data_IF_927364682552
#
_entry.id   IF_927364682552
#
_cell.length_a   1.000
_cell.length_b   1.000
_cell.length_c   1.000
_cell.angle_alpha   90.00
_cell.angle_beta   90.00
_cell.angle_gamma   90.00
#
_symmetry.space_group_name_H-M   'P 1'
#
loop_
_entity.id
_entity.type
_entity.pdbx_description
1 polymer ?
#
# COMPACT_ATOMS: atom_id res chain seq x y z
N UNK A 1 7.31 -38.31 12.26
CA UNK A 1 6.18 -37.44 11.77
C UNK A 1 6.59 -35.97 11.86
N UNK A 2 7.76 -35.53 11.49
CA UNK A 2 8.41 -34.60 12.66
C UNK A 2 9.11 -33.39 11.40
N UNK A 3 8.72 -32.16 11.61
CA UNK A 3 9.27 -30.96 11.32
C UNK A 3 9.00 -30.44 9.70
N UNK A 4 9.30 -31.19 9.06
CA UNK A 4 9.07 -31.10 7.41
C UNK A 4 7.92 -30.41 6.75
N UNK A 5 6.44 -31.09 7.74
CA UNK A 5 4.68 -30.58 7.63
C UNK A 5 5.54 -28.84 8.16
N UNK A 6 6.05 -29.09 9.19
CA UNK A 6 5.86 -27.61 9.60
C UNK A 6 7.00 -26.48 8.75
N UNK A 7 7.90 -27.20 8.10
CA UNK A 7 8.50 -26.52 7.45
C UNK A 7 8.03 -25.88 5.98
N UNK A 8 7.42 -26.74 5.58
CA UNK A 8 6.08 -26.82 4.50
C UNK A 8 5.01 -26.02 4.67
N UNK A 9 4.90 -25.50 5.70
CA UNK A 9 3.76 -24.62 6.29
C UNK A 9 4.50 -23.50 6.93
N UNK A 10 5.26 -23.61 7.07
CA UNK A 10 6.20 -22.10 7.93
C UNK A 10 5.81 -20.95 6.77
N UNK A 11 4.45 -20.57 6.43
CA UNK A 11 4.29 -19.57 5.50
C UNK A 11 5.66 -18.17 5.25
N UNK A 12 6.12 -18.47 4.03
CA UNK A 12 7.50 -17.33 4.22
C UNK A 12 7.61 -15.90 4.61
N UNK A 13 8.31 -15.76 4.95
CA UNK A 13 8.90 -14.64 6.14
C UNK A 13 7.83 -13.37 6.14
N UNK A 14 6.73 -13.42 6.15
CA UNK A 14 5.43 -12.21 5.91
C UNK A 14 6.36 -11.24 6.79
N UNK A 15 7.24 -11.48 8.17
CA UNK A 15 8.06 -10.61 8.79
C UNK A 15 8.15 -9.25 7.64
N UNK A 16 9.19 -9.66 6.45
CA UNK A 16 9.79 -8.96 5.10
C UNK A 16 8.57 -7.62 4.94
N UNK A 17 7.09 -8.24 4.68
CA UNK A 17 6.34 -7.16 3.69
C UNK A 17 6.15 -6.59 5.05
N UNK A 18 5.68 -6.73 6.14
CA UNK A 18 5.54 -6.19 7.74
C UNK A 18 6.31 -4.83 7.63
N UNK A 19 7.78 -5.55 7.45
CA UNK A 19 9.11 -4.25 7.74
C UNK A 19 9.02 -3.38 7.04
N UNK A 20 9.17 -3.53 5.48
CA UNK A 20 8.87 -3.22 4.27
C UNK A 20 8.18 -2.15 4.43
N UNK A 21 6.24 -2.37 4.73
CA UNK A 21 5.09 -1.68 4.52
C UNK A 21 5.67 -0.30 5.67
N UNK A 22 5.91 -0.98 7.22
CA UNK A 22 5.99 -0.03 7.90
C UNK A 22 7.33 0.79 7.25
N UNK A 23 8.47 0.43 6.87
CA UNK A 23 9.85 1.62 6.42
C UNK A 23 8.78 2.52 5.48
N UNK A 24 7.98 1.81 4.46
CA UNK A 24 7.79 2.89 3.41
C UNK A 24 6.95 3.81 4.25
N UNK A 25 5.41 3.43 5.25
CA UNK A 25 4.78 4.78 5.76
C UNK A 25 5.77 5.18 6.38
N UNK A 26 6.76 4.86 7.03
CA UNK A 26 7.63 6.13 8.12
C UNK A 26 8.32 7.03 7.22
N UNK A 27 9.12 6.53 6.24
CA UNK A 27 9.43 7.78 4.94
C UNK A 27 8.19 8.51 4.06
N UNK A 28 7.06 7.97 3.66
CA UNK A 28 5.90 8.53 3.77
C UNK A 28 5.65 9.71 4.30
N UNK A 29 5.61 9.19 5.47
CA UNK A 29 5.22 10.35 6.82
C UNK A 29 6.04 11.51 6.70
N UNK A 30 7.32 11.19 6.85
CA UNK A 30 8.42 12.49 7.09
C UNK A 30 8.85 12.91 5.64
N UNK A 31 8.58 12.47 4.55
CA UNK A 31 8.84 13.03 3.31
C UNK A 31 7.43 14.23 3.60
N UNK A 32 6.08 13.61 3.43
CA UNK A 32 4.94 14.15 3.55
C UNK A 32 5.15 15.59 4.60
N UNK A 33 5.82 15.68 5.66
CA UNK A 33 5.62 16.25 6.76
C UNK A 33 6.78 17.69 6.46
N UNK A 34 7.67 16.54 5.93
CA UNK A 34 8.91 17.39 5.38
C UNK A 34 8.40 18.70 4.51
N UNK A 35 7.64 18.53 3.19
CA UNK A 35 6.82 18.91 2.26
C UNK A 35 5.76 19.77 2.74
N UNK A 36 4.87 19.49 3.68
CA UNK A 36 4.09 20.67 3.94
C UNK A 36 4.63 21.93 4.89
N UNK A 37 5.78 21.40 5.80
CA UNK A 37 6.60 22.89 6.22
C UNK A 37 7.53 23.41 5.47
N UNK A 38 8.18 22.65 4.94
CA UNK A 38 9.17 23.67 4.19
C UNK A 38 9.07 24.31 1.96
N UNK A 39 7.87 23.13 1.93
CA UNK A 39 7.56 23.09 0.38
C UNK A 39 6.02 24.31 0.20
N UNK A 40 6.15 24.85 -1.29
CA UNK A 40 4.58 25.60 -1.56
C UNK A 40 4.20 24.38 -2.55
N UNK A 41 3.36 23.66 -1.82
CA UNK A 41 2.30 22.82 -2.58
C UNK A 41 1.77 23.15 -4.39
N UNK A 42 1.13 24.42 -4.44
CA UNK A 42 0.67 24.74 -5.58
C UNK A 42 1.42 25.24 -6.72
N UNK A 43 2.64 26.22 -5.98
CA UNK A 43 4.30 26.13 -6.99
C UNK A 43 4.79 25.21 -7.18
N UNK A 44 5.33 24.29 -6.25
CA UNK A 44 5.82 22.97 -6.68
C UNK A 44 5.16 22.16 -7.59
N UNK A 45 3.84 21.98 -7.27
CA UNK A 45 3.25 21.67 -8.42
C UNK A 45 2.97 21.40 -9.97
N UNK A 46 2.80 22.55 -9.79
CA UNK A 46 2.81 23.77 -11.27
C UNK A 46 3.90 23.48 -11.87
N UNK A 47 5.71 23.74 -10.99
CA UNK A 47 6.87 22.91 -11.92
C UNK A 47 6.44 21.89 -12.42
N UNK A 48 6.46 20.73 -11.80
CA UNK A 48 5.86 19.27 -12.21
C UNK A 48 4.78 19.11 -13.43
N UNK A 49 3.59 19.93 -13.20
CA UNK A 49 2.68 20.04 -14.40
C UNK A 49 3.56 20.75 -15.57
N UNK A 50 4.36 21.71 -15.48
CA UNK A 50 4.90 21.92 -16.81
C UNK A 50 6.10 21.28 -17.40
N UNK A 51 7.07 20.11 -16.80
CA UNK A 51 7.72 19.33 -16.98
C UNK A 51 7.14 18.14 -18.05
N UNK A 52 7.53 17.69 -18.63
CA UNK A 52 6.70 16.54 -19.71
C UNK A 52 7.14 15.10 -18.59
N UNK A 53 7.92 14.97 -18.26
CA UNK A 53 8.54 13.78 -17.27
C UNK A 53 8.15 13.88 -15.93
N UNK A 54 7.84 15.16 -15.66
CA UNK A 54 6.45 15.12 -14.33
C UNK A 54 5.27 14.74 -14.62
N UNK A 55 5.03 15.33 -15.78
CA UNK A 55 3.63 15.17 -16.26
C UNK A 55 3.06 13.09 -16.67
N UNK A 56 4.59 12.70 -17.16
CA UNK A 56 4.64 11.48 -17.32
C UNK A 56 4.22 10.72 -15.80
N UNK A 57 4.98 11.13 -14.93
CA UNK A 57 5.18 10.33 -13.34
C UNK A 57 3.98 10.24 -12.90
N UNK A 58 3.00 11.35 -12.76
CA UNK A 58 2.06 11.60 -12.11
C UNK A 58 0.88 10.26 -12.99
N UNK A 59 0.98 10.28 -13.89
CA UNK A 59 0.31 9.23 -15.07
C UNK A 59 0.56 8.03 -14.64
N UNK A 60 2.03 7.72 -14.55
CA UNK A 60 2.35 6.53 -13.86
C UNK A 60 2.15 6.46 -12.59
N UNK A 61 2.41 7.06 -11.80
CA UNK A 61 2.01 7.19 -10.20
C UNK A 61 0.00 7.00 -9.97
N UNK A 62 -0.55 7.53 -10.61
CA UNK A 62 -1.97 7.62 -10.20
C UNK A 62 -2.52 6.20 -11.36
N UNK A 63 -1.78 5.87 -12.43
CA UNK A 63 -2.02 4.33 -12.90
C UNK A 63 -1.69 3.39 -11.78
N UNK A 64 -1.18 3.36 -10.96
CA UNK A 64 0.05 2.71 -9.63
C UNK A 64 -1.49 2.78 -8.83
N UNK A 65 -2.19 3.84 -8.79
CA UNK A 65 -3.18 4.03 -7.28
C UNK A 65 -4.19 3.21 -8.20
N UNK A 66 -5.23 3.18 -9.02
CA UNK A 66 -5.83 2.56 -9.84
C UNK A 66 -5.63 1.19 -9.46
N UNK A 67 -4.55 0.22 -10.09
CA UNK A 67 -3.90 -0.62 -10.30
C UNK A 67 -4.35 -1.17 -8.42
N UNK A 68 -3.71 -0.62 -7.92
CA UNK A 68 -3.41 -0.69 -6.48
C UNK A 68 -5.18 -0.58 -6.16
N UNK A 69 -5.97 0.20 -6.00
CA UNK A 69 -7.39 -0.37 -5.92
C UNK A 69 -7.93 -1.33 -5.99
N UNK A 70 -8.17 -1.64 -7.47
CA UNK A 70 -8.46 -2.51 -8.13
C UNK A 70 -7.92 -4.11 -6.81
N UNK A 71 -6.79 -4.24 -6.54
CA UNK A 71 -6.59 -5.26 -5.28
C UNK A 71 -7.60 -4.61 -3.79
N UNK A 72 -6.96 -3.57 -3.46
CA UNK A 72 -8.00 -3.71 -2.26
C UNK A 72 -9.53 -4.04 -2.35
N UNK A 73 -9.71 -3.08 -3.41
CA UNK A 73 -11.36 -3.56 -3.52
C UNK A 73 -11.94 -5.31 -4.29
N UNK A 74 -10.74 -6.06 -4.44
CA UNK A 74 -10.75 -7.58 -4.16
C UNK A 74 -11.06 -7.80 -2.93
N UNK A 75 -9.92 -7.59 -2.27
CA UNK A 75 -9.45 -8.09 -0.83
C UNK A 75 -10.83 -8.02 0.28
N UNK A 76 -10.95 -6.77 -0.04
CA UNK A 76 -12.09 -6.44 1.31
C UNK A 76 -13.95 -6.77 0.79
N UNK A 77 -14.52 -7.04 1.83
CA UNK A 77 -15.58 -7.17 1.29
C UNK A 77 -17.07 -5.95 1.57
N UNK A 78 -16.63 -5.52 2.81
CA UNK A 78 -17.29 -4.39 3.19
C UNK A 78 -17.00 -3.80 2.16
N UNK A 79 -18.39 -2.59 1.27
CA UNK A 79 -18.46 -1.57 0.70
C UNK A 79 -17.66 -0.43 0.99
N UNK A 80 -17.78 -0.16 2.33
CA UNK A 80 -17.69 1.25 2.84
C UNK A 80 -16.15 0.90 3.19
N UNK A 81 -15.66 0.14 3.60
CA UNK A 81 -14.18 -0.36 3.52
C UNK A 81 -13.07 0.12 2.01
N UNK A 82 -13.97 -0.45 1.24
CA UNK A 82 -13.53 -0.24 -0.45
C UNK A 82 -13.29 1.27 -0.21
N UNK A 83 -14.91 2.01 0.04
CA UNK A 83 -14.77 3.74 -0.65
C UNK A 83 -13.98 4.18 -0.06
N UNK A 84 -13.42 3.96 1.56
CA UNK A 84 -12.59 4.37 2.33
C UNK A 84 -11.07 4.29 1.85
N UNK A 85 -10.87 3.28 1.24
CA UNK A 85 -9.27 2.80 1.15
C UNK A 85 -8.95 3.19 -0.19
N UNK A 86 -9.93 3.26 -1.03
CA UNK A 86 -9.86 3.59 -2.51
C UNK A 86 -9.73 5.74 -2.82
N UNK A 87 -10.62 6.20 -1.65
CA UNK A 87 -10.32 7.72 -1.25
C UNK A 87 -9.17 7.66 -0.75
N UNK A 88 -8.68 7.41 -0.15
CA UNK A 88 -7.16 7.17 0.92
C UNK A 88 -6.49 7.22 -0.37
N UNK A 89 -6.59 5.98 -1.20
CA UNK A 89 -5.33 5.74 -1.98
C UNK A 89 -4.88 7.07 -3.17
N UNK A 90 -6.12 7.81 -3.19
CA UNK A 90 -6.34 8.31 -4.35
C UNK A 90 -6.04 10.10 -4.10
N UNK A 91 -6.21 10.53 -2.40
CA UNK A 91 -5.28 11.81 -1.57
C UNK A 91 -4.16 11.10 -1.23
N UNK A 92 -3.92 10.52 -0.60
CA UNK A 92 -2.82 10.07 -0.18
C UNK A 92 -1.43 9.01 -0.90
N UNK A 93 -2.35 8.67 -1.41
CA UNK A 93 -1.25 7.78 -2.54
C UNK A 93 -0.39 6.48 -1.70
N UNK A 94 1.05 6.35 -1.76
CA UNK A 94 1.60 5.16 -0.98
C UNK A 94 1.74 5.43 0.21
N UNK A 95 1.76 6.24 0.85
CA UNK A 95 1.21 6.36 2.22
C UNK A 95 0.27 5.70 2.64
N UNK A 96 -0.93 5.54 2.17
CA UNK A 96 -2.05 4.24 2.19
C UNK A 96 -1.85 2.88 1.99
N UNK A 97 -0.89 2.76 0.48
CA UNK A 97 -0.54 1.56 0.47
C UNK A 97 0.06 0.83 1.45
N UNK A 98 1.30 1.65 2.03
CA UNK A 98 2.20 1.14 2.94
C UNK A 98 0.80 0.67 4.22
N UNK A 99 0.10 1.89 4.36
CA UNK A 99 -0.66 1.45 5.97
C UNK A 99 -1.58 0.29 5.81
N UNK A 100 -2.04 0.20 4.22
CA UNK A 100 -3.28 -0.66 4.20
C UNK A 100 -2.12 -2.08 3.90
N UNK A 101 -1.44 -2.16 3.53
CA UNK A 101 -0.11 -3.70 3.26
C UNK A 101 0.33 -4.08 4.55
N UNK A 102 0.60 -2.74 5.60
CA UNK A 102 0.72 -3.10 6.78
C UNK A 102 -0.17 -3.63 7.70
N UNK A 103 -1.36 -2.89 7.98
CA UNK A 103 -2.48 -4.08 8.72
C UNK A 103 -2.64 -4.81 7.34
N UNK A 104 -2.39 -5.19 6.24
CA UNK A 104 -2.82 -6.91 5.90
C UNK A 104 -1.84 -7.60 6.43
N UNK A 105 -0.99 -7.27 6.23
CA UNK A 105 0.56 -8.49 6.78
C UNK A 105 0.44 -8.98 8.24
N UNK A 106 -0.51 -7.68 9.33
CA UNK A 106 -0.81 -8.43 10.52
C UNK A 106 -2.40 -9.37 10.40
N UNK A 107 -3.06 -8.68 9.66
CA UNK A 107 -4.43 -9.44 9.92
C UNK A 107 -4.26 -11.14 9.27
N UNK A 108 -3.17 -10.86 8.51
CA UNK A 108 -2.42 -12.61 7.62
C UNK A 108 -2.19 -13.57 8.57
N UNK A 109 -1.20 -13.04 9.77
CA UNK A 109 -0.63 -14.07 10.70
C UNK A 109 0.34 -14.42 10.10
N UNK A 110 1.27 -14.49 9.29
CA UNK A 110 2.29 -15.29 8.48
C UNK A 110 1.73 -16.08 7.22
N UNK A 111 0.04 -16.38 7.01
CA UNK A 111 -0.31 -16.64 5.56
C UNK A 111 -0.28 -15.51 4.82
N UNK A 112 0.45 -16.10 3.71
CA UNK A 112 0.54 -15.29 2.50
C UNK A 112 -0.68 -15.34 1.49
N UNK A 113 -1.41 -16.39 1.60
CA UNK A 113 -2.74 -16.28 0.62
C UNK A 113 -3.70 -15.67 0.96
N UNK A 114 -3.78 -15.61 2.47
CA UNK A 114 -4.33 -14.66 3.24
C UNK A 114 -4.01 -13.02 3.24
N UNK A 115 -3.09 -13.06 2.79
CA UNK A 115 -2.43 -11.63 2.28
C UNK A 115 -2.48 -11.03 1.43
N UNK A 116 -2.83 -12.40 0.18
CA UNK A 116 -3.39 -11.65 -1.17
C UNK A 116 -4.81 -11.45 -1.32
N UNK A 117 -5.34 -12.35 -0.63
CA UNK A 117 -7.09 -13.13 -0.75
C UNK A 117 -8.01 -12.10 0.36
N UNK A 118 -7.55 -11.61 1.64
CA UNK A 118 -7.94 -10.87 2.46
C UNK A 118 -9.27 -11.40 2.95
N UNK A 119 -10.51 -10.80 2.68
CA UNK A 119 -11.85 -11.76 3.01
C UNK A 119 -12.00 -13.00 2.26
N UNK A 120 -11.72 -12.95 1.03
CA UNK A 120 -11.67 -14.28 -0.22
C UNK A 120 -10.88 -15.43 0.41
N UNK A 121 -10.24 -15.45 0.86
CA UNK A 121 -9.27 -16.31 1.35
C UNK A 121 -10.32 -17.67 2.21
N UNK A 122 -10.09 -18.86 1.88
CA UNK A 122 -11.01 -19.83 1.92
C UNK A 122 -10.21 -20.85 2.80
N UNK A 123 -10.37 -21.58 3.81
CA UNK A 123 -8.85 -22.24 4.89
C UNK A 123 -9.46 -23.68 4.07
#
# INVERSE_FOLDING_TARGET
>A
MDNEYKLSYSGGNMKTAKIISLIGLIVMTAGIGNAMINGDFAADGALILQNPWGVVSLIDLYTGFVLFSIWIVYREESILAKIIWVVLMMVLGFWTASLYMFIASIQAQGNWEKFWMGTKYKK
#
